data_IF_342407663898
#
_entry.id   IF_342407663898
#
_cell.length_a   1.000
_cell.length_b   1.000
_cell.length_c   1.000
_cell.angle_alpha   90.00
_cell.angle_beta   90.00
_cell.angle_gamma   90.00
#
_symmetry.space_group_name_H-M   'P 1'
#
loop_
_entity.id
_entity.type
_entity.pdbx_description
1 polymer ?
#
# COMPACT_ATOMS: atom_id res chain seq x y z
N UNK A 1 -4.78 -6.61 16.93
CA UNK A 1 -4.44 -5.39 17.51
C UNK A 1 -3.63 -4.49 16.59
N UNK A 2 -4.36 -3.36 16.38
CA UNK A 2 -3.77 -2.60 15.33
C UNK A 2 -2.63 -1.35 15.94
N UNK A 3 -1.78 -1.95 15.59
CA UNK A 3 -1.00 -1.01 15.98
C UNK A 3 -0.60 0.16 15.19
N UNK A 4 -1.20 1.35 15.11
CA UNK A 4 -0.99 2.51 15.13
C UNK A 4 0.60 3.20 15.16
N UNK A 5 1.45 2.55 14.09
CA UNK A 5 2.87 3.04 14.08
C UNK A 5 3.27 4.21 13.16
N UNK A 6 2.94 5.76 14.16
CA UNK A 6 3.38 6.79 13.83
C UNK A 6 4.55 6.79 13.67
N UNK A 7 5.51 6.80 13.01
CA UNK A 7 7.17 6.74 13.05
C UNK A 7 7.73 8.17 11.86
N UNK A 8 7.64 8.83 12.32
CA UNK A 8 8.64 10.11 12.35
C UNK A 8 9.57 9.99 12.17
N UNK A 9 10.52 9.83 11.01
CA UNK A 9 12.30 9.29 11.26
C UNK A 9 12.76 10.64 10.70
N UNK A 10 13.39 11.88 11.49
CA UNK A 10 14.01 13.14 10.77
C UNK A 10 15.68 11.96 11.12
N UNK A 11 16.15 12.24 9.45
CA UNK A 11 17.23 12.05 9.45
C UNK A 11 18.43 13.17 9.36
N UNK A 12 18.92 13.69 11.09
CA UNK A 12 19.74 14.39 10.66
C UNK A 12 21.36 13.81 10.21
N UNK A 13 22.12 14.77 9.50
CA UNK A 13 23.10 13.65 8.93
C UNK A 13 24.64 14.04 9.99
N UNK A 14 25.14 12.94 9.91
CA UNK A 14 26.41 13.14 10.97
C UNK A 14 27.95 13.78 9.96
N UNK A 15 28.28 14.77 10.30
CA UNK A 15 29.84 14.93 8.97
C UNK A 15 30.52 13.94 9.94
N UNK A 16 31.14 13.19 8.71
CA UNK A 16 32.82 12.03 9.25
C UNK A 16 33.22 12.37 8.02
N UNK A 17 34.75 13.47 8.11
CA UNK A 17 35.76 13.46 7.12
C UNK A 17 36.09 12.09 6.91
N UNK A 18 36.52 12.07 5.85
CA UNK A 18 37.68 10.80 5.49
C UNK A 18 38.96 11.89 4.39
N UNK A 19 39.81 11.31 4.48
CA UNK A 19 41.25 11.64 3.90
C UNK A 19 41.42 11.84 2.16
N UNK A 20 41.47 13.05 2.26
CA UNK A 20 42.44 13.67 1.13
C UNK A 20 43.91 12.57 -0.35
N UNK A 21 43.32 12.23 -0.94
CA UNK A 21 43.89 11.51 -1.94
C UNK A 21 43.97 12.14 -3.37
N UNK A 22 44.66 12.58 -3.60
CA UNK A 22 44.82 13.83 -4.66
C UNK A 22 45.36 13.23 -6.45
N UNK A 23 44.67 12.36 -7.33
CA UNK A 23 45.04 13.54 -8.42
C UNK A 23 44.42 12.37 -9.93
N UNK A 24 43.47 13.25 -10.41
CA UNK A 24 43.50 12.44 -11.77
C UNK A 24 42.49 13.17 -12.40
N UNK A 25 43.14 14.22 -13.81
CA UNK A 25 41.89 15.00 -14.18
C UNK A 25 41.32 14.31 -15.35
N UNK A 26 39.93 14.59 -15.57
CA UNK A 26 38.97 14.12 -16.23
C UNK A 26 37.61 14.74 -16.38
N UNK A 27 36.84 15.40 -17.32
CA UNK A 27 36.14 16.66 -17.74
C UNK A 27 34.62 16.57 -17.00
N UNK A 28 34.13 17.83 -16.42
CA UNK A 28 33.19 18.17 -15.57
C UNK A 28 31.85 17.86 -16.26
N UNK A 29 31.13 17.13 -15.49
CA UNK A 29 29.59 16.59 -16.17
C UNK A 29 28.60 15.96 -14.97
N UNK A 30 29.30 16.46 -14.09
CA UNK A 30 28.36 15.97 -12.67
C UNK A 30 26.98 17.13 -12.70
N UNK A 31 25.44 16.74 -12.99
CA UNK A 31 25.05 17.84 -12.95
C UNK A 31 24.35 17.34 -11.99
N UNK A 32 24.69 17.52 -10.63
CA UNK A 32 23.63 17.04 -9.20
C UNK A 32 22.33 17.22 -9.55
N UNK A 33 21.71 15.82 -8.77
CA UNK A 33 20.67 16.14 -8.82
C UNK A 33 20.34 16.46 -6.88
N UNK A 34 20.46 18.35 -6.73
CA UNK A 34 20.19 18.71 -6.19
C UNK A 34 18.59 19.05 -5.94
N UNK A 35 18.82 17.55 -4.90
CA UNK A 35 16.91 17.50 -4.42
C UNK A 35 16.29 18.33 -3.42
N UNK A 36 16.56 19.69 -3.12
CA UNK A 36 16.79 20.58 -2.24
C UNK A 36 15.63 21.82 -2.37
N UNK A 37 15.77 22.50 -3.30
CA UNK A 37 14.80 23.25 -3.97
C UNK A 37 13.49 23.42 -5.29
N UNK A 38 12.47 23.26 -4.89
CA UNK A 38 11.28 24.00 -5.09
C UNK A 38 11.46 25.32 -5.66
N UNK A 39 11.24 25.96 -7.16
CA UNK A 39 11.58 27.01 -7.48
C UNK A 39 11.00 28.08 -6.65
N UNK A 40 10.25 27.77 -5.97
CA UNK A 40 9.35 28.72 -4.78
C UNK A 40 9.53 28.78 -3.21
N UNK A 41 10.10 28.36 -3.31
CA UNK A 41 11.17 28.55 -1.99
C UNK A 41 10.31 27.57 -0.54
N UNK A 42 9.32 27.33 -0.73
CA UNK A 42 8.81 26.35 0.26
C UNK A 42 9.25 25.50 1.02
N UNK A 43 9.14 25.47 2.19
CA UNK A 43 9.07 23.73 2.60
C UNK A 43 8.39 22.60 1.79
N UNK A 44 9.05 21.41 1.02
CA UNK A 44 8.40 20.65 0.63
C UNK A 44 7.22 19.91 1.04
N UNK A 45 6.30 19.38 -0.05
CA UNK A 45 4.88 18.95 0.86
C UNK A 45 4.97 17.97 1.42
N UNK A 46 4.27 18.04 2.67
CA UNK A 46 4.21 16.49 3.92
C UNK A 46 3.15 16.08 3.27
N UNK A 47 2.87 14.67 3.28
CA UNK A 47 2.28 13.94 2.66
C UNK A 47 1.89 12.65 3.88
N UNK A 48 0.87 12.19 3.92
CA UNK A 48 0.54 11.35 5.12
C UNK A 48 -0.39 10.38 4.29
N UNK A 49 0.17 9.12 5.07
CA UNK A 49 -0.06 7.74 4.60
C UNK A 49 -0.55 7.12 6.23
N UNK A 50 -2.00 6.87 5.71
CA UNK A 50 -2.46 5.50 7.05
C UNK A 50 -1.96 4.17 6.39
N UNK A 51 -2.10 3.07 6.78
CA UNK A 51 -1.38 1.82 6.56
C UNK A 51 -2.74 0.59 8.01
N UNK A 52 -3.48 0.16 7.15
CA UNK A 52 -3.89 -0.77 7.16
C UNK A 52 -3.66 -2.40 7.13
N UNK A 53 -3.91 -3.00 8.03
CA UNK A 53 -3.65 -4.72 7.68
C UNK A 53 -4.39 -5.10 8.52
N UNK A 54 -4.79 -6.63 8.26
CA UNK A 54 -5.13 -8.02 8.75
C UNK A 54 -7.05 -7.28 9.90
N UNK A 55 -7.62 -7.17 8.90
CA UNK A 55 -8.87 -6.11 9.07
C UNK A 55 -9.91 -7.51 9.05
N UNK A 56 -9.80 -8.61 8.31
CA UNK A 56 -10.63 -9.84 8.93
C UNK A 56 -11.18 -10.71 9.85
N UNK A 57 -11.99 -10.36 10.19
CA UNK A 57 -12.65 -11.46 11.08
C UNK A 57 -12.25 -13.08 10.50
N UNK A 58 -13.46 -13.77 10.85
CA UNK A 58 -13.23 -15.71 11.03
C UNK A 58 -13.75 -15.32 9.38
N UNK A 59 -13.08 -16.61 9.08
CA UNK A 59 -13.76 -17.53 7.76
C UNK A 59 -15.07 -17.20 7.46
N UNK A 60 -15.12 -16.32 6.29
CA UNK A 60 -17.00 -16.29 5.94
C UNK A 60 -17.34 -15.46 6.68
N UNK A 61 -16.49 -14.41 7.75
CA UNK A 61 -17.28 -12.93 7.92
C UNK A 61 -17.97 -12.40 6.88
N UNK A 62 -18.82 -11.75 7.17
CA UNK A 62 -19.38 -10.73 6.26
C UNK A 62 -20.19 -9.42 6.90
N UNK A 63 -19.55 -9.56 8.27
CA UNK A 63 -19.52 -8.39 9.37
C UNK A 63 -17.86 -7.90 9.68
N UNK A 64 -18.08 -6.22 10.28
CA UNK A 64 -16.63 -6.30 10.91
C UNK A 64 -16.78 -5.63 12.23
N UNK A 65 -15.24 -5.79 12.76
CA UNK A 65 -16.10 -5.82 14.94
C UNK A 65 -15.81 -4.26 15.06
N UNK A 66 -16.29 -3.44 16.09
CA UNK A 66 -16.77 -2.18 15.82
C UNK A 66 -14.90 -1.45 15.80
N UNK A 67 -13.96 -1.88 16.29
CA UNK A 67 -12.84 -1.40 16.35
C UNK A 67 -12.18 -1.11 15.36
N UNK A 68 -12.60 -2.32 14.14
CA UNK A 68 -12.31 -2.08 12.42
C UNK A 68 -13.23 -0.28 12.05
N UNK A 69 -14.14 -0.73 12.29
CA UNK A 69 -15.13 0.88 12.24
C UNK A 69 -14.50 1.94 12.50
N UNK A 70 -14.26 1.46 14.33
CA UNK A 70 -13.85 3.22 14.87
C UNK A 70 -12.55 3.61 14.08
N UNK A 71 -11.62 2.43 13.82
CA UNK A 71 -10.48 2.98 12.90
C UNK A 71 -10.28 3.61 11.82
N UNK A 72 -10.76 2.81 11.32
CA UNK A 72 -11.71 3.44 9.77
C UNK A 72 -11.99 5.22 9.86
N UNK A 73 -13.16 5.30 11.07
CA UNK A 73 -14.09 6.93 11.28
C UNK A 73 -12.66 7.29 11.61
N UNK A 74 -11.26 7.06 12.55
CA UNK A 74 -10.46 7.96 12.70
C UNK A 74 -9.68 8.05 11.78
N UNK A 75 -9.18 6.99 10.89
CA UNK A 75 -8.50 7.78 9.04
C UNK A 75 -9.16 8.72 8.73
N UNK A 76 -10.55 8.23 8.77
CA UNK A 76 -11.54 9.47 7.82
C UNK A 76 -11.11 10.78 7.88
N UNK A 77 -11.47 10.65 9.55
CA UNK A 77 -11.39 12.36 10.13
C UNK A 77 -10.08 13.10 10.27
N UNK A 78 -8.65 12.30 10.29
CA UNK A 78 -7.23 12.33 10.35
C UNK A 78 -6.92 12.97 8.79
N UNK A 79 -7.96 12.77 7.61
CA UNK A 79 -7.77 12.77 6.03
C UNK A 79 -6.51 12.67 5.72
N UNK A 80 -5.77 11.55 5.36
CA UNK A 80 -4.68 11.26 5.10
C UNK A 80 -4.57 11.31 3.54
N UNK A 81 -3.59 11.86 2.77
CA UNK A 81 -3.46 12.03 1.37
C UNK A 81 -3.88 10.31 0.52
N UNK A 82 -3.05 9.37 1.39
CA UNK A 82 -3.45 7.71 0.59
C UNK A 82 -3.57 7.03 2.19
N UNK A 83 -4.19 5.61 1.77
CA UNK A 83 -4.54 5.03 2.90
C UNK A 83 -4.12 3.31 2.23
N UNK A 84 -3.39 2.63 2.30
CA UNK A 84 -2.80 1.25 2.57
C UNK A 84 -3.43 0.37 3.18
N UNK A 85 -3.76 -0.83 1.83
CA UNK A 85 -3.87 -1.86 3.18
C UNK A 85 -2.83 -2.99 2.38
N UNK A 86 -2.15 -3.57 3.61
CA UNK A 86 -1.07 -5.10 3.15
C UNK A 86 -2.07 -6.02 3.10
N UNK A 87 -3.26 -6.47 2.84
CA UNK A 87 -3.49 -7.41 2.73
C UNK A 87 -4.45 -7.69 3.37
N UNK A 88 -5.23 -8.93 3.98
CA UNK A 88 -5.88 -9.59 4.40
C UNK A 88 -7.17 -8.79 5.40
N UNK A 89 -8.02 -8.71 4.12
CA UNK A 89 -8.92 -7.87 4.33
C UNK A 89 -10.21 -8.80 4.20
N UNK A 90 -9.94 -9.47 3.63
CA UNK A 90 -11.33 -10.71 4.24
C UNK A 90 -10.69 -11.77 4.43
N UNK A 91 -11.40 -12.72 4.81
CA UNK A 91 -10.59 -14.37 5.31
C UNK A 91 -11.64 -15.54 4.30
N UNK A 92 -10.98 -16.01 3.00
CA UNK A 92 -11.62 -16.63 2.19
C UNK A 92 -10.95 -17.57 2.07
N UNK A 93 -10.12 -18.12 2.72
CA UNK A 93 -9.04 -19.25 2.37
C UNK A 93 -10.07 -20.61 3.22
N UNK A 94 -11.24 -20.67 2.84
CA UNK A 94 -12.06 -22.24 2.95
C UNK A 94 -13.05 -22.41 1.81
N UNK A 95 -13.36 -23.48 1.22
CA UNK A 95 -14.28 -23.58 0.44
C UNK A 95 -15.49 -23.41 0.39
N UNK A 96 -16.33 -22.76 -0.39
CA UNK A 96 -18.03 -22.95 -0.40
C UNK A 96 -18.61 -21.69 0.64
N UNK A 97 -17.41 -21.03 0.76
CA UNK A 97 -17.55 -19.59 1.43
C UNK A 97 -18.70 -18.17 0.35
N UNK A 98 -19.24 -17.27 0.72
CA UNK A 98 -19.90 -16.62 -0.29
C UNK A 98 -18.91 -15.35 -0.14
N UNK A 99 -18.03 -15.25 -0.94
CA UNK A 99 -16.78 -14.57 -1.18
C UNK A 99 -17.63 -13.21 -1.46
N UNK A 100 -18.12 -13.15 -1.99
CA UNK A 100 -19.16 -11.81 -2.85
C UNK A 100 -19.67 -11.29 -1.56
N UNK A 101 -20.47 -11.91 -0.94
CA UNK A 101 -20.74 -11.29 0.79
C UNK A 101 -20.09 -10.75 1.54
N UNK A 102 -18.57 -11.55 1.61
CA UNK A 102 -17.50 -11.12 2.08
C UNK A 102 -17.11 -9.62 1.93
N UNK A 103 -16.98 -9.59 0.76
CA UNK A 103 -16.18 -8.29 -0.19
C UNK A 103 -17.43 -6.72 0.26
N UNK A 104 -18.55 -7.42 -0.46
CA UNK A 104 -19.83 -6.49 0.01
C UNK A 104 -19.68 -5.85 1.34
N UNK A 105 -19.38 -6.92 2.83
CA UNK A 105 -19.48 -6.86 4.13
C UNK A 105 -17.86 -5.64 4.32
N UNK A 106 -16.78 -5.91 4.08
CA UNK A 106 -15.99 -5.24 3.46
C UNK A 106 -15.95 -4.23 3.19
N UNK A 107 -16.09 -3.73 1.45
CA UNK A 107 -16.53 -2.64 1.25
C UNK A 107 -17.06 -1.43 1.98
N UNK A 108 -18.58 -1.74 2.45
CA UNK A 108 -19.61 -1.10 3.46
C UNK A 108 -18.85 -0.37 4.54
N UNK A 109 -17.91 -1.53 5.40
CA UNK A 109 -17.23 -1.09 6.38
C UNK A 109 -15.77 -0.29 5.92
N UNK A 110 -15.10 -0.50 5.74
CA UNK A 110 -13.75 0.06 5.04
C UNK A 110 -13.87 0.78 3.84
N UNK A 111 -14.10 0.14 2.35
CA UNK A 111 -13.72 1.06 1.47
C UNK A 111 -14.27 1.85 0.93
N UNK A 112 -15.58 1.82 1.26
CA UNK A 112 -17.01 2.95 0.62
C UNK A 112 -16.84 3.96 1.05
N UNK A 113 -16.62 4.05 2.90
CA UNK A 113 -16.55 5.08 3.51
C UNK A 113 -15.19 6.01 3.66
N UNK A 114 -14.15 5.47 2.90
CA UNK A 114 -12.91 6.01 2.77
C UNK A 114 -12.95 6.29 1.27
N UNK A 115 -13.53 6.15 0.14
CA UNK A 115 -14.13 6.37 -1.36
C UNK A 115 -14.96 7.77 -1.02
N UNK A 116 -16.06 7.64 -0.39
CA UNK A 116 -17.27 8.84 -0.23
C UNK A 116 -16.34 10.05 0.84
N UNK A 117 -15.13 9.81 1.27
CA UNK A 117 -14.44 10.89 2.15
C UNK A 117 -13.20 11.46 0.73
N UNK A 118 -13.05 10.87 -0.20
CA UNK A 118 -12.21 11.20 -1.64
C UNK A 118 -11.09 10.78 -1.25
N UNK A 119 -10.43 9.73 -0.48
CA UNK A 119 -9.52 9.46 0.23
C UNK A 119 -8.89 8.12 -0.31
N UNK A 120 -7.72 8.19 -1.12
CA UNK A 120 -7.28 6.74 -2.21
C UNK A 120 -7.24 5.76 -1.49
N UNK A 121 -7.00 4.31 -1.67
CA UNK A 121 -7.41 3.19 -0.72
C UNK A 121 -6.40 2.43 -1.70
N UNK A 122 -5.09 2.17 -1.83
CA UNK A 122 -4.33 1.03 -2.29
C UNK A 122 -3.48 -0.30 -1.55
N UNK A 123 -4.20 -1.18 -2.37
CA UNK A 123 -3.81 -2.56 -1.68
C UNK A 123 -3.18 -3.39 -1.97
N UNK A 124 -2.90 -4.53 -1.04
CA UNK A 124 -1.80 -5.36 -1.36
C UNK A 124 -2.53 -6.48 -1.04
N UNK A 125 -2.18 -7.79 -2.36
CA UNK A 125 -2.97 -9.30 -2.05
C UNK A 125 -2.10 -9.83 -0.82
N UNK A 126 -3.17 -10.38 0.27
CA UNK A 126 -2.78 -10.95 1.45
C UNK A 126 -2.89 -12.53 1.53
N UNK A 127 -2.62 -13.59 2.04
CA UNK A 127 -2.99 -15.03 1.82
C UNK A 127 -4.30 -15.27 2.38
N UNK A 128 -4.95 -14.66 3.20
CA UNK A 128 -6.21 -14.71 3.24
C UNK A 128 -7.46 -14.13 2.48
N UNK A 129 -7.47 -13.30 1.63
CA UNK A 129 -7.94 -12.53 0.83
C UNK A 129 -7.45 -12.49 -0.66
N UNK A 130 -6.07 -13.67 -1.48
CA UNK A 130 -5.66 -13.38 -2.73
C UNK A 130 -4.37 -14.70 -2.54
N UNK A 131 -4.81 -15.44 -2.05
CA UNK A 131 -3.41 -16.70 -1.92
C UNK A 131 -3.00 -17.68 -3.57
N UNK A 132 -1.83 -17.33 -3.53
CA UNK A 132 -1.07 -17.27 -4.72
C UNK A 132 -1.37 -18.78 -4.76
N UNK A 133 -1.73 -19.97 -3.97
CA UNK A 133 -1.67 -21.40 -3.59
C UNK A 133 -3.02 -21.92 -4.86
N UNK A 134 -2.88 -23.17 -5.67
CA UNK A 134 -4.20 -23.50 -6.64
C UNK A 134 -5.54 -23.69 -5.75
N UNK A 135 -5.39 -24.01 -4.40
CA UNK A 135 -6.22 -24.18 -3.81
C UNK A 135 -7.62 -23.10 -3.56
N UNK A 136 -7.00 -22.04 -4.09
CA UNK A 136 -7.60 -20.64 -3.21
C UNK A 136 -7.58 -19.67 -4.74
N UNK A 137 -7.50 -20.05 -6.03
CA UNK A 137 -7.94 -19.40 -6.83
C UNK A 137 -9.19 -18.81 -7.37
N UNK A 138 -10.05 -19.03 -6.49
CA UNK A 138 -11.44 -18.86 -6.92
C UNK A 138 -11.54 -17.56 -6.00
N UNK A 139 -11.30 -17.84 -4.89
CA UNK A 139 -10.83 -16.59 -4.08
C UNK A 139 -9.91 -15.00 -4.47
N UNK A 140 -8.83 -15.98 -4.69
CA UNK A 140 -7.78 -14.94 -5.32
C UNK A 140 -8.81 -14.31 -6.90
N UNK A 141 -9.44 -15.02 -7.49
CA UNK A 141 -10.15 -14.66 -8.48
C UNK A 141 -11.30 -12.83 -8.14
N UNK A 142 -11.74 -13.65 -7.63
CA UNK A 142 -12.85 -12.69 -7.14
C UNK A 142 -12.21 -11.12 -6.29
N UNK A 143 -10.78 -11.53 -5.46
CA UNK A 143 -10.08 -10.48 -5.16
C UNK A 143 -9.84 -9.71 -6.42
N UNK A 144 -9.12 -10.08 -7.81
CA UNK A 144 -9.03 -9.75 -8.99
C UNK A 144 -10.04 -8.52 -9.30
N UNK A 145 -11.15 -9.46 -9.31
CA UNK A 145 -12.85 -8.44 -9.76
C UNK A 145 -13.03 -7.31 -9.15
N UNK A 146 -13.07 -7.62 -7.58
CA UNK A 146 -13.25 -6.65 -6.47
C UNK A 146 -12.71 -5.07 -6.87
N UNK A 147 -11.04 -5.72 -7.08
CA UNK A 147 -10.13 -4.04 -7.11
C UNK A 147 -10.56 -3.42 -8.47
N UNK A 148 -10.06 -4.62 -9.53
CA UNK A 148 -10.29 -4.31 -11.02
C UNK A 148 -11.15 -2.65 -11.20
N UNK A 149 -12.60 -2.68 -10.91
CA UNK A 149 -13.26 -1.88 -10.77
C UNK A 149 -13.02 -0.56 -9.05
N UNK A 150 -12.62 -1.13 -8.31
CA UNK A 150 -11.86 0.54 -7.06
C UNK A 150 -10.54 0.56 -7.28
N UNK A 151 -9.57 0.91 -8.45
CA UNK A 151 -8.68 1.60 -8.51
C UNK A 151 -8.41 2.56 -7.55
N UNK A 152 -7.24 2.65 -6.78
CA UNK A 152 -7.05 4.48 -6.32
C UNK A 152 -7.02 5.19 -7.42
N UNK A 153 -7.22 6.22 -6.89
CA UNK A 153 -6.57 7.50 -7.73
C UNK A 153 -5.09 7.66 -6.90
N UNK A 154 -4.16 7.45 -7.72
CA UNK A 154 -2.71 7.18 -7.90
C UNK A 154 -2.07 7.43 -8.84
N UNK A 155 -0.93 8.19 -8.95
CA UNK A 155 0.21 8.11 -10.58
C UNK A 155 0.65 6.53 -10.56
N UNK A 156 0.28 5.78 -11.38
CA UNK A 156 0.59 4.82 -11.51
C UNK A 156 2.04 4.76 -12.39
N UNK A 157 3.23 4.14 -12.17
CA UNK A 157 4.26 4.13 -12.45
C UNK A 157 4.23 2.34 -13.71
N UNK A 158 3.43 1.39 -12.94
CA UNK A 158 3.27 0.06 -13.83
C UNK A 158 2.17 -0.35 -13.09
N UNK A 159 1.35 -0.61 -13.63
CA UNK A 159 0.01 -1.09 -13.45
C UNK A 159 -0.54 -2.68 -14.40
N UNK A 160 0.01 -3.20 -14.73
CA UNK A 160 -0.08 -4.25 -15.89
C UNK A 160 -0.57 -5.68 -15.05
N UNK A 161 -0.22 -5.49 -14.08
CA UNK A 161 -0.41 -6.84 -13.11
C UNK A 161 -1.23 -6.52 -11.61
N UNK A 162 -2.14 -4.85 -11.81
CA UNK A 162 -3.11 -4.58 -10.66
C UNK A 162 -4.06 -5.34 -10.44
N UNK A 163 -4.79 -5.61 -9.50
CA UNK A 163 -4.20 -5.40 -7.86
C UNK A 163 -2.91 -6.52 -7.93
N UNK A 164 -2.75 -7.50 -8.02
CA UNK A 164 -1.95 -8.20 -7.76
C UNK A 164 -0.47 -7.95 -7.22
N UNK A 165 0.18 -7.37 -8.17
CA UNK A 165 1.39 -5.96 -8.24
C UNK A 165 1.23 -5.19 -9.43
N UNK A 166 1.72 -4.21 -8.62
CA UNK A 166 1.97 -2.88 -9.43
C UNK A 166 2.40 -1.94 -8.31
N UNK A 167 3.37 -0.70 -9.15
CA UNK A 167 4.30 0.45 -8.32
C UNK A 167 2.97 1.62 -8.59
N UNK A 168 3.11 2.60 -8.07
CA UNK A 168 2.65 4.31 -8.08
C UNK A 168 3.76 5.32 -7.42
N UNK A 169 2.79 6.42 -7.71
CA UNK A 169 3.97 7.39 -6.96
C UNK A 169 3.04 8.64 -6.13
N UNK A 170 3.31 8.95 -4.62
CA UNK A 170 2.63 9.56 -4.15
C UNK A 170 3.69 10.71 -4.03
N UNK A 171 3.46 11.82 -4.45
CA UNK A 171 5.19 13.01 -4.68
C UNK A 171 5.87 12.46 -4.80
N UNK A 172 7.19 12.54 -4.47
CA UNK A 172 8.47 12.18 -5.05
C UNK A 172 8.72 10.55 -4.24
N UNK A 173 7.98 9.87 -3.64
CA UNK A 173 7.94 8.71 -2.87
C UNK A 173 7.47 7.79 -3.91
N UNK A 174 8.09 6.41 -4.17
CA UNK A 174 7.50 5.25 -5.05
C UNK A 174 7.04 3.99 -4.21
N UNK A 175 6.36 3.82 -4.42
CA UNK A 175 5.15 2.53 -3.60
C UNK A 175 5.42 1.67 -4.42
N UNK A 176 5.75 -0.02 -3.67
CA UNK A 176 5.58 -0.91 -4.74
C UNK A 176 4.81 -1.80 -4.09
N UNK A 177 4.00 -2.72 -4.57
CA UNK A 177 2.80 -3.66 -4.03
C UNK A 177 3.66 -4.60 -4.76
N UNK A 178 3.45 -5.74 -4.41
CA UNK A 178 4.38 -7.02 -4.33
C UNK A 178 3.06 -8.42 -4.06
N UNK A 179 2.98 -9.14 -4.45
CA UNK A 179 2.39 -10.58 -4.58
C UNK A 179 2.86 -11.44 -3.56
N UNK A 180 3.33 -11.54 -2.67
CA UNK A 180 3.54 -12.53 -1.60
C UNK A 180 2.61 -13.07 -0.85
N UNK A 181 2.00 -13.60 -1.19
CA UNK A 181 1.04 -14.58 -0.55
C UNK A 181 0.96 -16.18 -0.77
N UNK A 182 2.28 -16.54 -1.01
CA UNK A 182 3.12 -18.09 -0.45
C UNK A 182 4.67 -18.01 -0.12
N UNK A 183 4.76 -19.03 0.10
CA UNK A 183 6.13 -19.56 0.85
C UNK A 183 6.98 -19.70 0.03
N UNK A 184 8.05 -18.89 -0.17
CA UNK A 184 8.90 -18.57 -1.39
C UNK A 184 9.68 -17.66 -1.68
N UNK A 185 10.75 -17.49 -2.93
CA UNK A 185 10.89 -16.60 -3.32
C UNK A 185 10.23 -15.90 -4.09
N UNK A 186 10.34 -14.36 -4.30
CA UNK A 186 9.21 -14.04 -5.32
C UNK A 186 9.82 -14.23 -6.55
N UNK A 187 8.66 -14.80 -7.52
CA UNK A 187 8.96 -14.57 -8.71
C UNK A 187 9.39 -13.56 -9.63
N UNK A 188 10.49 -14.29 -10.78
CA UNK A 188 11.59 -13.31 -11.24
C UNK A 188 10.57 -12.03 -11.58
N UNK A 189 9.50 -12.13 -12.34
CA UNK A 189 8.87 -11.22 -12.71
C UNK A 189 8.10 -9.79 -11.74
N UNK A 190 8.37 -10.16 -9.91
CA UNK A 190 8.35 -9.08 -9.24
C UNK A 190 9.62 -8.62 -8.69
N UNK A 191 10.95 -9.48 -9.19
CA UNK A 191 11.85 -8.34 -8.73
C UNK A 191 13.13 -7.34 -9.82
#
# INVERSE_FOLDING_TARGET
>A
LAILAGCTTELAPTDAAAPDLVDGNAPNGDSGLDATSDPDGGPPPIYRVAVLSDLNGSYGSTTYASTVHAAVERVVAWAPDLVLSTGDMVAGQRADLDYRAMWDGFHAAVSDPLADASIPFAVTPGNHDASGYASFAEERAIFVDEWNERRPDVTFVDDADYPLRYAYRLGPALFVSLDDTTVGSLANEQM
#
